data_IF_738437146016
#
_entry.id   IF_738437146016
#
_cell.length_a   1.000
_cell.length_b   1.000
_cell.length_c   1.000
_cell.angle_alpha   90.00
_cell.angle_beta   90.00
_cell.angle_gamma   90.00
#
_symmetry.space_group_name_H-M   'P 1'
#
loop_
_entity.id
_entity.type
_entity.pdbx_description
1 polymer ?
#
# COMPACT_ATOMS: atom_id res chain seq x y z
N UNK A 1 4.26 -6.45 -10.46
CA UNK A 1 3.77 -5.45 -9.91
C UNK A 1 3.12 -5.50 -8.76
N UNK A 2 2.70 -6.00 -8.01
CA UNK A 2 2.75 -6.11 -6.82
C UNK A 2 3.44 -6.09 -5.41
N UNK A 3 4.62 -6.70 -5.81
CA UNK A 3 5.78 -6.42 -5.28
C UNK A 3 6.62 -4.88 -5.20
N UNK A 4 6.32 -4.20 -6.53
CA UNK A 4 6.40 -2.81 -6.70
C UNK A 4 5.51 -2.06 -5.97
N UNK A 5 4.08 -2.30 -5.69
CA UNK A 5 3.72 -1.62 -5.28
C UNK A 5 3.59 -1.81 -3.58
N UNK A 6 3.84 -3.19 -2.98
CA UNK A 6 3.67 -3.60 -1.70
C UNK A 6 5.57 -2.09 -0.94
N UNK A 7 6.55 -2.51 -1.99
CA UNK A 7 7.71 -1.78 -1.64
C UNK A 7 7.73 0.01 -1.50
N UNK A 8 6.57 0.41 -2.57
CA UNK A 8 6.25 1.58 -2.62
C UNK A 8 5.83 2.26 -1.19
N UNK A 9 4.52 1.29 -0.31
CA UNK A 9 4.17 1.66 0.41
C UNK A 9 5.26 1.71 1.61
N UNK A 10 6.25 0.37 1.70
CA UNK A 10 7.15 0.60 2.45
C UNK A 10 8.25 1.29 2.71
N UNK A 11 8.28 2.39 1.53
CA UNK A 11 9.66 3.29 1.30
C UNK A 11 8.56 4.53 1.17
N UNK A 12 7.34 4.78 1.71
CA UNK A 12 6.64 5.67 1.82
C UNK A 12 6.25 6.48 0.49
N UNK A 13 6.18 6.24 -0.81
CA UNK A 13 6.08 6.69 -1.98
C UNK A 13 5.33 6.98 -2.29
N UNK A 14 4.31 7.91 -1.67
CA UNK A 14 2.99 8.82 -2.30
C UNK A 14 2.75 8.73 -3.48
N UNK A 15 3.81 9.22 -4.42
CA UNK A 15 3.15 9.54 -5.82
C UNK A 15 3.36 8.43 -6.64
N UNK A 16 3.98 6.91 -6.12
CA UNK A 16 4.47 5.87 -6.69
C UNK A 16 2.68 5.17 -6.62
N UNK A 17 2.56 5.30 -5.03
CA UNK A 17 1.20 4.51 -4.62
C UNK A 17 0.05 4.75 -5.35
N UNK A 18 0.07 6.61 -5.77
CA UNK A 18 -0.86 7.05 -6.02
C UNK A 18 -1.24 6.33 -7.21
N UNK A 19 -0.57 6.17 -7.85
CA UNK A 19 -0.14 5.89 -9.73
C UNK A 19 -0.57 5.02 -10.04
N UNK A 20 -0.07 3.56 -9.09
CA UNK A 20 -0.78 2.04 -8.61
C UNK A 20 -2.17 2.30 -8.90
N UNK A 21 -2.79 2.88 -7.61
CA UNK A 21 -4.07 2.76 -7.20
C UNK A 21 -5.00 3.41 -8.35
N UNK A 22 -4.74 4.49 -9.13
CA UNK A 22 -5.08 4.98 -10.04
C UNK A 22 -5.24 3.85 -11.37
N UNK A 23 -4.18 3.30 -11.81
CA UNK A 23 -3.83 2.51 -12.44
C UNK A 23 -5.13 1.39 -12.15
N UNK A 24 -5.33 1.16 -11.37
CA UNK A 24 -6.31 -0.22 -11.03
C UNK A 24 -5.93 -1.71 -11.24
N UNK A 25 -6.58 -2.51 -10.76
CA UNK A 25 -6.02 -4.06 -10.78
C UNK A 25 -4.97 -4.55 -9.75
N UNK A 26 -4.71 -3.48 -8.17
CA UNK A 26 -4.55 -4.11 -7.31
C UNK A 26 -5.32 -3.98 -6.22
N UNK A 27 -4.72 -5.62 -5.30
CA UNK A 27 -5.29 -5.77 -4.61
C UNK A 27 -4.56 -5.32 -3.33
N UNK A 28 -5.31 -4.32 -2.60
CA UNK A 28 -4.51 -3.76 -1.39
C UNK A 28 -4.56 -4.35 0.01
N UNK A 29 -5.13 -5.56 0.51
CA UNK A 29 -5.05 -6.82 1.03
C UNK A 29 -3.88 -7.36 0.45
N UNK A 30 -3.35 -8.03 -0.30
CA UNK A 30 -2.40 -8.67 -0.84
C UNK A 30 -1.26 -8.88 0.21
N UNK A 31 -0.89 -10.26 0.87
CA UNK A 31 0.07 -9.93 1.70
C UNK A 31 1.37 -10.63 0.49
N UNK A 32 2.52 -10.33 1.26
CA UNK A 32 3.58 -10.64 0.78
C UNK A 32 3.98 -12.22 1.28
N UNK A 33 5.34 -12.76 1.10
CA UNK A 33 5.97 -13.96 1.51
C UNK A 33 6.25 -13.89 3.24
N UNK A 34 5.67 -13.00 3.85
CA UNK A 34 6.14 -12.73 5.15
C UNK A 34 4.37 -12.06 5.70
N UNK A 35 3.90 -12.27 5.11
CA UNK A 35 2.48 -12.07 5.41
C UNK A 35 1.88 -10.83 6.10
N UNK A 36 2.86 -9.45 5.30
CA UNK A 36 2.61 -8.27 5.52
C UNK A 36 1.45 -7.55 4.49
N UNK A 37 0.93 -6.89 4.86
CA UNK A 37 0.31 -5.72 3.48
C UNK A 37 0.39 -4.45 3.59
N UNK A 38 0.02 -4.07 2.18
CA UNK A 38 0.50 -2.51 1.98
C UNK A 38 0.26 -1.37 3.62
N UNK A 39 -0.83 -2.05 4.18
CA UNK A 39 -1.33 -1.20 5.24
C UNK A 39 -0.35 -1.24 6.45
N UNK A 40 0.48 -2.87 6.46
CA UNK A 40 1.27 -2.82 7.74
C UNK A 40 2.24 -1.70 7.47
N UNK A 41 3.13 -2.16 6.03
CA UNK A 41 4.15 -1.01 5.85
C UNK A 41 3.95 0.51 6.15
N UNK A 42 2.58 0.81 5.39
CA UNK A 42 2.52 2.45 5.49
C UNK A 42 2.26 2.90 7.24
N UNK A 43 1.69 2.35 7.79
CA UNK A 43 1.50 2.36 9.45
C UNK A 43 2.48 1.91 10.07
N UNK A 44 3.48 0.91 9.93
CA UNK A 44 4.95 0.96 10.48
C UNK A 44 5.96 1.87 10.03
N UNK A 45 5.90 2.59 8.91
CA UNK A 45 6.64 4.12 8.52
C UNK A 45 6.05 4.93 8.70
N UNK A 46 4.82 5.12 9.53
CA UNK A 46 3.86 6.43 10.48
C UNK A 46 3.27 7.00 8.76
N UNK A 47 3.33 6.69 7.84
CA UNK A 47 3.22 7.33 6.61
C UNK A 47 1.24 7.41 6.52
N UNK A 48 0.98 8.34 6.85
CA UNK A 48 -0.66 9.15 7.36
C UNK A 48 -1.00 9.03 6.20
N UNK A 49 -0.37 10.13 4.93
CA UNK A 49 -0.87 10.00 3.93
C UNK A 49 -1.04 8.15 2.95
N UNK A 50 -0.43 7.92 3.09
CA UNK A 50 -0.76 5.96 2.51
C UNK A 50 -1.18 5.75 3.07
N UNK A 51 -1.54 5.58 4.23
CA UNK A 51 -2.41 4.78 5.34
C UNK A 51 -4.10 4.90 5.07
N UNK A 52 -4.07 6.05 4.93
CA UNK A 52 -5.22 6.90 4.27
C UNK A 52 -5.84 6.50 3.02
N UNK A 53 -5.18 6.54 2.35
CA UNK A 53 -5.26 6.10 1.02
C UNK A 53 -5.59 4.52 0.76
N UNK A 54 -4.91 3.59 1.46
CA UNK A 54 -4.94 2.30 1.43
C UNK A 54 -6.24 2.21 2.36
N UNK A 55 -6.97 2.43 3.47
CA UNK A 55 -8.03 2.32 3.87
C UNK A 55 -9.21 3.11 2.87
N UNK A 56 -9.04 4.54 2.00
CA UNK A 56 -10.07 4.75 1.29
C UNK A 56 -10.36 3.73 0.13
N UNK A 57 -9.39 2.87 -0.16
CA UNK A 57 -9.59 1.92 -1.54
C UNK A 57 -9.67 0.37 -0.72
N UNK A 58 -10.26 0.47 0.36
CA UNK A 58 -11.20 -0.54 1.06
C UNK A 58 -9.94 -1.60 1.49
N UNK A 59 -8.20 -1.28 2.12
CA UNK A 59 -7.77 -2.03 3.04
C UNK A 59 -8.28 -2.34 4.66
N UNK A 60 -8.21 -3.61 4.57
CA UNK A 60 -8.30 -4.34 5.94
C UNK A 60 -7.93 -3.44 7.54
N UNK A 61 -8.33 -2.78 8.27
CA UNK A 61 -7.90 -2.63 9.37
C UNK A 61 -7.56 -3.71 10.44
#
# INVERSE_FOLDING_TARGET
MDNMFLNACKNAQKGIVQTFLKKGGIDVNKRDSLGNTPLYYASYKAARDITKLLIDEGADV
#
